data_IF_424129226590
#
_entry.id   IF_424129226590
#
_cell.length_a   1.000
_cell.length_b   1.000
_cell.length_c   1.000
_cell.angle_alpha   90.00
_cell.angle_beta   90.00
_cell.angle_gamma   90.00
#
_symmetry.space_group_name_H-M   'P 1'
#
loop_
_entity.id
_entity.type
_entity.pdbx_description
1 polymer ?
#
# COMPACT_ATOMS: atom_id res chain seq x y z
N UNK A 1 -13.72 -21.45 -6.43
CA UNK A 1 -13.12 -21.43 -5.44
C UNK A 1 -12.09 -20.31 -5.16
N UNK A 2 -12.81 -19.33 -4.29
CA UNK A 2 -12.25 -17.99 -4.35
C UNK A 2 -10.72 -18.24 -4.02
N UNK A 3 -9.67 -17.46 -3.93
CA UNK A 3 -8.31 -17.35 -3.77
C UNK A 3 -8.57 -17.35 -1.65
N UNK A 4 -7.34 -17.71 -1.11
CA UNK A 4 -7.51 -17.79 0.28
C UNK A 4 -6.17 -18.03 0.78
N UNK A 5 -5.45 -17.48 1.99
CA UNK A 5 -3.93 -17.85 2.25
C UNK A 5 -3.20 -17.54 1.53
N UNK A 6 -1.78 -17.12 1.66
CA UNK A 6 -0.84 -16.68 0.76
C UNK A 6 -0.42 -16.91 -0.41
N UNK A 7 -0.25 -15.81 -1.17
CA UNK A 7 0.56 -16.12 -2.50
C UNK A 7 0.42 -14.56 -3.59
N UNK A 8 0.55 -15.17 -5.21
CA UNK A 8 1.37 -13.86 -5.63
C UNK A 8 0.70 -14.32 -6.82
N UNK A 9 -0.60 -12.67 -6.98
CA UNK A 9 -1.29 -12.52 -8.32
C UNK A 9 -0.38 -11.69 -9.40
N UNK A 10 -0.45 -11.91 -10.59
CA UNK A 10 0.00 -11.38 -11.67
C UNK A 10 -0.88 -10.96 -12.47
N UNK A 11 -0.94 -9.92 -13.04
CA UNK A 11 -1.98 -9.06 -13.76
C UNK A 11 -1.53 -8.20 -14.59
N UNK A 12 -0.81 -8.84 -16.00
CA UNK A 12 -0.16 -7.92 -16.56
C UNK A 12 1.43 -7.24 -15.88
N UNK A 13 1.37 -5.82 -16.21
CA UNK A 13 1.85 -5.41 -15.44
C UNK A 13 2.71 -5.38 -13.75
N UNK A 14 1.34 -5.75 -12.84
CA UNK A 14 0.99 -5.56 -11.69
C UNK A 14 1.33 -6.83 -11.05
N UNK A 15 1.92 -6.89 -10.23
CA UNK A 15 1.70 -7.80 -9.34
C UNK A 15 1.87 -7.83 -7.69
N UNK A 16 0.96 -8.53 -7.53
CA UNK A 16 0.00 -8.60 -5.70
C UNK A 16 0.52 -9.95 -4.91
N UNK A 17 1.26 -9.90 -3.72
CA UNK A 17 1.36 -10.84 -3.31
C UNK A 17 1.31 -10.50 -1.86
N UNK A 18 0.63 -11.57 -0.81
CA UNK A 18 0.88 -11.63 0.57
C UNK A 18 -0.36 -12.31 0.85
N UNK A 19 -0.90 -12.17 1.65
CA UNK A 19 -2.34 -12.94 2.14
C UNK A 19 -3.95 -12.16 1.78
N UNK A 20 -4.33 -13.76 1.25
CA UNK A 20 -5.73 -13.43 0.98
C UNK A 20 -6.71 -14.27 1.36
N UNK A 21 -7.78 -12.83 1.28
CA UNK A 21 -9.40 -13.51 2.14
C UNK A 21 -10.81 -13.11 0.50
N UNK A 22 -11.18 -14.25 0.34
CA UNK A 22 -12.21 -13.53 -0.61
C UNK A 22 -11.93 -13.43 -1.57
N UNK A 23 -11.10 -13.41 -2.27
CA UNK A 23 -10.39 -12.91 -3.43
C UNK A 23 -9.55 -11.58 -3.25
N UNK A 24 -9.48 -10.81 -2.25
CA UNK A 24 -8.69 -9.44 -1.90
C UNK A 24 -7.67 -10.14 -1.39
N UNK A 25 -6.63 -8.74 -0.76
CA UNK A 25 -5.40 -8.81 -0.20
C UNK A 25 -6.34 -8.51 1.57
N UNK A 26 -5.60 -8.98 2.06
CA UNK A 26 -5.80 -9.14 3.43
C UNK A 26 -4.79 -9.22 4.52
N UNK A 27 -4.10 -8.51 5.35
CA UNK A 27 -3.15 -8.81 6.29
C UNK A 27 -1.75 -8.18 5.97
N UNK A 28 -0.70 -8.82 5.80
CA UNK A 28 0.22 -8.05 4.86
C UNK A 28 0.56 -8.49 3.74
N UNK A 29 0.54 -7.08 3.23
CA UNK A 29 0.90 -7.45 1.63
C UNK A 29 2.00 -6.25 0.68
N UNK A 30 2.21 -6.69 -0.52
CA UNK A 30 2.74 -5.84 -1.12
C UNK A 30 1.80 -5.58 -2.98
N UNK A 31 1.61 -4.47 -2.99
CA UNK A 31 0.97 -4.56 -4.88
C UNK A 31 2.39 -3.49 -5.47
N UNK A 32 3.05 -4.01 -6.68
CA UNK A 32 3.39 -3.25 -7.64
C UNK A 32 2.71 -2.56 -8.82
N UNK A 33 2.10 -1.13 -9.02
CA UNK A 33 1.38 -1.29 -9.35
C UNK A 33 1.70 -1.13 -11.09
N UNK A 34 1.19 -1.48 -12.12
CA UNK A 34 1.33 -0.69 -13.58
C UNK A 34 2.12 1.03 -14.09
N UNK A 35 2.09 1.72 -12.86
CA UNK A 35 2.26 2.60 -13.19
C UNK A 35 3.77 3.11 -13.17
N UNK A 36 4.48 1.88 -12.17
CA UNK A 36 5.30 1.50 -11.40
C UNK A 36 5.34 2.15 -9.96
N UNK A 37 3.99 2.39 -9.13
CA UNK A 37 3.80 2.55 -7.77
C UNK A 37 4.07 1.42 -7.10
N UNK A 38 4.45 1.75 -5.85
CA UNK A 38 4.99 0.33 -5.24
C UNK A 38 4.28 0.71 -3.68
N UNK A 39 3.23 -0.22 -3.25
CA UNK A 39 2.48 -0.43 -2.01
C UNK A 39 3.28 -1.79 -0.91
N UNK A 40 3.71 -1.13 0.40
CA UNK A 40 3.90 -2.65 1.12
C UNK A 40 3.58 -2.10 2.54
N UNK A 41 2.49 -3.10 2.76
CA UNK A 41 1.21 -3.08 4.27
C UNK A 41 0.67 -3.67 4.42
N UNK A 42 -0.45 -2.98 5.44
CA UNK A 42 -1.56 -3.59 6.02
C UNK A 42 -2.64 -3.17 4.75
N UNK A 43 -3.49 -4.50 4.48
CA UNK A 43 -4.50 -4.83 3.79
C UNK A 43 -5.90 -5.10 4.65
N UNK A 44 -6.97 -4.40 4.17
CA UNK A 44 -8.35 -5.05 4.67
C UNK A 44 -9.07 -4.84 3.55
N UNK A 45 -10.26 -5.72 3.08
CA UNK A 45 -10.75 -6.24 2.11
C UNK A 45 -10.04 -5.65 1.04
N UNK A 46 -8.88 -5.98 0.58
CA UNK A 46 -8.53 -5.40 -0.65
C UNK A 46 -8.11 -4.05 -0.78
N UNK A 47 -8.17 -3.23 0.45
CA UNK A 47 -7.37 -1.94 0.48
C UNK A 47 -6.73 -2.07 1.39
N UNK A 48 -6.19 -0.15 1.29
CA UNK A 48 -4.30 -0.42 1.93
C UNK A 48 -5.04 0.38 3.71
N UNK A 49 -5.05 -0.68 4.38
CA UNK A 49 -5.84 -0.37 5.54
C UNK A 49 -4.60 -0.82 7.20
N UNK A 50 -4.85 0.40 8.12
CA UNK A 50 -3.29 -0.13 9.23
C UNK A 50 -1.91 0.56 8.50
N UNK A 51 -0.56 -0.12 8.51
CA UNK A 51 0.54 1.03 8.69
C UNK A 51 0.84 0.48 7.27
N UNK A 52 1.85 1.06 6.58
CA UNK A 52 2.44 0.90 5.34
C UNK A 52 3.48 2.09 4.54
N UNK A 53 3.77 1.37 3.52
CA UNK A 53 4.57 2.34 2.45
C UNK A 53 4.54 2.21 1.90
N UNK A 54 4.08 3.76 0.93
CA UNK A 54 3.83 3.87 -0.49
C UNK A 54 4.74 4.39 -1.23
N UNK A 55 5.50 4.60 -2.46
CA UNK A 55 6.33 4.86 -2.91
C UNK A 55 5.93 4.82 -4.40
N UNK A 56 6.01 6.31 -4.53
CA UNK A 56 5.96 6.83 -6.25
C UNK A 56 6.66 6.62 -7.02
N UNK A 57 6.51 6.17 -8.54
CA UNK A 57 7.59 6.39 -9.63
C UNK A 57 8.41 7.62 -9.29
N UNK A 58 8.13 9.02 -9.28
CA UNK A 58 8.86 9.92 -9.04
C UNK A 58 10.01 9.89 -7.97
N UNK A 59 9.84 9.12 -7.04
CA UNK A 59 10.99 8.80 -5.93
C UNK A 59 10.54 9.22 -4.62
N UNK A 60 9.27 9.91 -4.96
CA UNK A 60 8.42 10.19 -3.28
C UNK A 60 7.79 9.11 -2.86
N UNK A 61 7.91 9.08 -1.68
CA UNK A 61 7.40 7.94 -0.86
C UNK A 61 6.56 8.75 0.89
N UNK A 62 5.54 7.84 0.98
CA UNK A 62 4.80 7.94 2.43
C UNK A 62 4.95 6.75 3.34
N UNK A 63 5.20 6.58 4.72
CA UNK A 63 5.50 5.92 5.35
C UNK A 63 4.53 6.34 6.45
N UNK A 64 3.68 5.80 7.04
CA UNK A 64 2.65 5.64 8.21
C UNK A 64 1.37 4.94 7.59
N UNK A 65 0.19 5.51 8.74
CA UNK A 65 -1.51 4.87 8.65
C UNK A 65 -1.73 4.87 7.16
N UNK A 66 -2.93 4.24 7.08
CA UNK A 66 -3.61 3.86 6.18
C UNK A 66 -5.01 4.00 6.53
N UNK A 67 -5.74 4.04 5.50
CA UNK A 67 -7.60 3.79 5.94
C UNK A 67 -7.83 4.00 5.01
N UNK A 68 -8.81 2.50 3.97
CA UNK A 68 -9.53 2.94 2.90
C UNK A 68 -8.87 3.03 1.27
N UNK A 69 -7.38 3.45 1.28
CA UNK A 69 -6.06 3.53 0.28
C UNK A 69 -6.01 4.91 0.48
N UNK A 70 -6.52 6.03 1.41
CA UNK A 70 -5.69 6.97 1.92
C UNK A 70 -4.97 7.22 3.23
N UNK A 71 -4.27 8.09 3.05
CA UNK A 71 -3.07 8.56 4.19
C UNK A 71 -3.68 8.60 5.12
N UNK A 72 -3.53 8.50 6.35
CA UNK A 72 -4.38 8.48 7.86
C UNK A 72 -3.05 8.51 8.82
N UNK A 73 -3.69 9.22 10.12
CA UNK A 73 -2.97 8.99 11.63
C UNK A 73 -1.32 9.81 11.50
N UNK A 74 -0.61 8.64 11.63
CA UNK A 74 0.78 9.81 11.75
C UNK A 74 1.53 9.19 10.45
N UNK A 75 1.91 10.23 10.06
CA UNK A 75 2.60 9.27 9.12
C UNK A 75 4.29 10.42 8.58
N UNK A 76 5.03 9.73 7.47
CA UNK A 76 6.15 10.87 7.12
C UNK A 76 5.91 11.00 5.56
N UNK A 77 5.64 11.64 5.20
CA UNK A 77 5.63 12.31 3.78
C UNK A 77 7.35 12.98 3.31
N UNK A 78 8.12 11.83 2.09
CA UNK A 78 9.07 12.27 1.88
C UNK A 78 8.98 12.71 0.40
N UNK A 79 9.39 13.98 -0.36
CA UNK A 79 8.84 14.66 -1.73
C UNK A 79 10.10 13.88 -2.45
N UNK A 80 10.17 14.21 -3.54
CA UNK A 80 11.35 14.24 -4.88
C UNK A 80 12.73 14.41 -4.35
N UNK A 81 12.59 15.46 -3.25
CA UNK A 81 13.86 16.39 -2.95
C UNK A 81 14.73 15.88 -1.78
N UNK A 82 13.91 14.85 -0.89
CA UNK A 82 14.13 14.21 -0.01
C UNK A 82 13.72 15.03 1.13
N UNK A 83 13.24 15.98 1.12
CA UNK A 83 12.16 16.89 2.57
C UNK A 83 11.06 16.00 3.11
N UNK A 84 10.96 15.59 4.33
CA UNK A 84 10.82 14.89 5.19
C UNK A 84 9.59 15.87 6.34
N UNK A 85 8.08 15.69 5.72
CA UNK A 85 6.40 15.79 6.14
C UNK A 85 6.24 14.95 7.40
N UNK A 86 6.77 15.17 8.64
CA UNK A 86 6.17 14.17 9.60
C UNK A 86 4.78 14.90 10.68
N UNK A 87 3.94 14.28 10.69
CA UNK A 87 2.44 14.90 11.33
C UNK A 87 1.28 14.08 11.02
N UNK A 88 0.67 14.26 11.50
CA UNK A 88 -1.06 13.70 11.35
C UNK A 88 -2.04 14.42 9.92
N UNK A 89 -2.05 13.08 9.17
CA UNK A 89 -2.84 13.10 8.17
C UNK A 89 -4.22 12.27 8.02
N UNK A 90 -5.03 13.27 7.77
CA UNK A 90 -6.20 12.85 7.80
C UNK A 90 -7.43 12.99 6.14
N UNK A 91 -7.64 11.67 6.08
CA UNK A 91 -8.58 11.78 4.73
C UNK A 91 -8.01 12.33 3.15
N UNK A 92 -6.63 12.29 3.63
CA UNK A 92 -6.05 12.22 1.83
C UNK A 92 -5.89 13.47 1.20
#
# INVERSE_FOLDING_TARGET
RKRSGKGTMIQGPETSEGDWADDKLHGAGEIAFATGAKYVGAFAGGKFDGEGEYAWPDGAKYVGGWRDNKMHGMGCYTDTDKVNWKGQFHNG
#
